data_IF_733376692012
#
_entry.id   IF_733376692012
#
_cell.length_a   1.000
_cell.length_b   1.000
_cell.length_c   1.000
_cell.angle_alpha   90.00
_cell.angle_beta   90.00
_cell.angle_gamma   90.00
#
_symmetry.space_group_name_H-M   'P 1'
#
loop_
_entity.id
_entity.type
_entity.pdbx_description
1 polymer ?
#
# COMPACT_ATOMS: atom_id res chain seq x y z
N UNK A 1 -28.58 -9.06 -18.98
CA UNK A 1 -28.08 -9.76 -17.79
C UNK A 1 -26.48 -9.18 -17.22
N UNK A 2 -26.20 -8.04 -17.47
CA UNK A 2 -24.73 -7.47 -17.17
C UNK A 2 -24.91 -6.07 -15.98
N UNK A 3 -26.29 -6.02 -15.58
CA UNK A 3 -26.58 -4.75 -14.20
C UNK A 3 -26.31 -5.35 -12.48
N UNK A 4 -26.72 -6.77 -12.39
CA UNK A 4 -27.09 -7.53 -11.64
C UNK A 4 -25.15 -7.54 -10.86
N UNK A 5 -24.54 -8.27 -12.07
CA UNK A 5 -22.61 -8.28 -11.51
C UNK A 5 -22.59 -6.76 -11.13
N UNK A 6 -22.68 -5.92 -11.85
CA UNK A 6 -21.90 -4.71 -11.35
C UNK A 6 -22.53 -3.89 -9.97
N UNK A 7 -23.95 -4.66 -9.55
CA UNK A 7 -24.61 -4.00 -8.01
C UNK A 7 -23.62 -4.82 -6.82
N UNK A 8 -23.44 -5.55 -7.22
CA UNK A 8 -22.43 -7.07 -6.16
C UNK A 8 -21.35 -6.35 -5.97
N UNK A 9 -20.52 -5.61 -6.57
CA UNK A 9 -18.86 -4.96 -6.86
C UNK A 9 -19.22 -4.06 -6.32
N UNK A 10 -19.95 -2.94 -6.98
CA UNK A 10 -20.13 -1.95 -6.10
C UNK A 10 -20.78 -1.99 -4.73
N UNK A 11 -21.67 -2.81 -4.37
CA UNK A 11 -22.09 -2.57 -2.40
C UNK A 11 -20.82 -3.46 -1.67
N UNK A 12 -19.93 -4.42 -2.32
CA UNK A 12 -18.78 -4.40 -1.90
C UNK A 12 -17.48 -3.53 -1.76
N UNK A 13 -17.53 -2.62 -2.63
CA UNK A 13 -16.95 -1.65 -2.81
C UNK A 13 -17.15 -0.15 -1.85
N UNK A 14 -18.57 0.05 -1.87
CA UNK A 14 -19.15 0.65 -0.85
C UNK A 14 -19.03 0.45 0.46
N UNK A 15 -19.48 -0.73 1.05
CA UNK A 15 -19.04 -1.22 2.44
C UNK A 15 -17.73 -1.04 3.34
N UNK A 16 -16.76 -1.49 2.28
CA UNK A 16 -15.07 -1.28 2.57
C UNK A 16 -14.96 -0.03 2.91
N UNK A 17 -15.34 0.94 1.29
CA UNK A 17 -15.10 2.33 1.78
C UNK A 17 -16.13 3.35 2.46
N UNK A 18 -16.83 2.71 3.42
CA UNK A 18 -18.00 3.67 3.98
C UNK A 18 -17.51 3.63 5.79
N UNK A 19 -16.44 2.56 5.91
CA UNK A 19 -16.10 2.15 6.98
C UNK A 19 -14.57 3.04 6.92
N UNK A 20 -14.21 3.39 6.16
CA UNK A 20 -12.96 4.47 6.29
C UNK A 20 -13.34 5.74 6.53
N UNK A 21 -12.63 6.58 7.23
CA UNK A 21 -12.53 8.04 7.15
C UNK A 21 -12.12 8.57 5.84
N UNK A 22 -12.88 9.52 4.99
CA UNK A 22 -13.59 10.53 5.71
C UNK A 22 -15.18 10.12 5.85
N UNK A 23 -15.57 8.81 5.05
CA UNK A 23 -17.11 8.72 4.74
C UNK A 23 -17.47 8.26 6.18
N UNK A 24 -17.01 7.35 6.73
CA UNK A 24 -17.76 7.00 8.47
C UNK A 24 -18.30 7.98 9.13
N UNK A 25 -17.15 9.44 9.08
CA UNK A 25 -17.26 10.56 9.93
C UNK A 25 -18.75 11.74 9.36
N UNK A 26 -18.46 11.53 8.04
CA UNK A 26 -19.50 12.41 7.58
C UNK A 26 -21.05 11.93 7.31
N UNK A 27 -20.83 10.34 7.63
CA UNK A 27 -22.33 9.48 7.77
C UNK A 27 -22.82 9.61 8.94
N UNK A 28 -21.64 9.73 9.81
CA UNK A 28 -22.26 9.75 11.22
C UNK A 28 -22.65 10.81 11.55
N UNK A 29 -21.94 11.62 10.88
CA UNK A 29 -22.78 13.20 11.06
C UNK A 29 -24.04 13.59 10.71
N UNK A 30 -23.94 13.24 9.47
CA UNK A 30 -25.69 13.17 8.81
C UNK A 30 -26.17 12.54 8.95
N UNK A 31 -26.16 10.75 10.02
CA UNK A 31 -27.24 10.42 10.63
C UNK A 31 -27.44 10.96 12.13
N UNK A 32 -26.18 11.77 12.42
CA UNK A 32 -26.53 12.57 13.49
C UNK A 32 -27.96 13.81 13.59
N UNK A 33 -27.55 14.17 12.82
CA UNK A 33 -28.64 15.32 11.82
C UNK A 33 -30.01 14.70 11.78
N UNK A 34 -30.16 13.28 10.97
CA UNK A 34 -31.59 12.78 11.08
C UNK A 34 -32.26 12.41 12.09
N UNK A 35 -31.28 12.14 13.33
CA UNK A 35 -31.74 11.58 14.97
C UNK A 35 -32.38 12.64 15.64
N UNK A 36 -31.49 13.76 15.40
CA UNK A 36 -31.76 15.00 15.73
C UNK A 36 -33.02 15.82 15.66
N UNK A 37 -33.80 15.14 14.20
CA UNK A 37 -35.06 15.88 14.15
C UNK A 37 -36.00 15.32 15.31
N UNK A 38 -35.74 13.97 15.86
CA UNK A 38 -36.82 13.18 16.74
C UNK A 38 -36.24 13.16 17.79
N UNK A 39 -34.55 13.05 18.38
CA UNK A 39 -34.27 12.97 19.52
C UNK A 39 -32.74 14.12 19.44
N UNK A 40 -33.23 15.57 19.66
CA UNK A 40 -32.75 16.46 19.35
C UNK A 40 -30.98 16.58 20.06
N UNK A 41 -31.12 16.74 21.21
CA UNK A 41 -29.95 16.34 22.23
C UNK A 41 -28.99 15.10 21.48
N UNK A 42 -29.69 14.15 21.56
CA UNK A 42 -29.23 12.81 20.97
C UNK A 42 -28.35 12.89 19.51
N UNK A 43 -29.07 13.59 18.71
CA UNK A 43 -28.86 13.47 17.47
C UNK A 43 -28.04 14.58 17.04
N UNK A 44 -27.90 15.41 18.04
CA UNK A 44 -26.59 16.14 17.89
C UNK A 44 -25.49 16.48 18.90
N UNK A 45 -25.38 15.62 19.68
CA UNK A 45 -23.99 14.88 20.30
C UNK A 45 -23.72 14.02 18.96
N UNK A 46 -24.01 12.89 18.47
CA UNK A 46 -23.66 12.07 17.92
C UNK A 46 -23.11 12.70 15.95
N UNK A 47 -23.98 14.46 15.74
CA UNK A 47 -23.29 14.46 14.78
C UNK A 47 -22.19 15.59 15.44
N UNK A 48 -22.15 16.10 16.53
CA UNK A 48 -21.03 16.84 17.09
C UNK A 48 -19.90 16.20 16.88
N UNK A 49 -20.23 14.89 17.49
CA UNK A 49 -19.00 13.78 17.65
C UNK A 49 -18.28 13.26 16.07
N UNK A 50 -19.31 12.93 15.30
CA UNK A 50 -18.76 12.60 13.67
C UNK A 50 -18.11 14.23 12.98
N UNK A 51 -18.20 15.23 13.30
CA UNK A 51 -17.98 16.41 12.65
C UNK A 51 -16.59 16.62 13.19
N UNK A 52 -16.19 16.60 15.07
CA UNK A 52 -15.47 17.04 15.42
C UNK A 52 -14.49 15.57 15.12
N UNK A 53 -14.65 14.19 14.83
CA UNK A 53 -13.92 13.36 14.37
C UNK A 53 -13.06 13.40 12.74
N UNK A 54 -13.85 14.41 11.97
CA UNK A 54 -13.21 14.63 10.43
C UNK A 54 -12.89 15.92 10.82
N UNK A 55 -12.63 16.44 11.81
CA UNK A 55 -12.22 17.86 12.03
C UNK A 55 -10.29 17.56 12.41
N UNK A 56 -10.44 16.16 13.27
CA UNK A 56 -9.28 16.11 13.64
C UNK A 56 -8.71 15.10 13.05
N UNK A 57 -8.92 14.28 12.00
CA UNK A 57 -8.11 13.68 10.92
C UNK A 57 -7.65 14.68 9.81
N UNK A 58 -8.14 15.76 9.95
CA UNK A 58 -7.68 16.74 9.00
C UNK A 58 -7.00 17.55 9.19
N UNK A 59 -6.06 16.95 10.63
CA UNK A 59 -5.47 18.31 10.99
C UNK A 59 -3.83 17.59 10.69
N UNK A 60 -2.68 18.41 10.71
CA UNK A 60 -1.55 17.85 10.52
C UNK A 60 -0.97 17.04 11.37
N UNK A 61 -1.14 17.49 12.61
CA UNK A 61 -1.07 16.59 14.12
C UNK A 61 -1.20 15.35 14.35
N UNK A 62 -2.88 15.06 14.02
CA UNK A 62 -3.11 13.70 14.01
C UNK A 62 -2.44 12.68 12.94
N UNK A 63 -2.58 13.48 11.65
CA UNK A 63 -2.12 12.91 10.62
C UNK A 63 -0.36 12.54 10.95
N UNK A 64 0.37 13.27 11.24
CA UNK A 64 1.63 13.07 11.83
C UNK A 64 1.97 12.05 12.79
N UNK A 65 0.40 11.98 13.84
CA UNK A 65 0.56 11.04 14.72
C UNK A 65 0.70 9.60 13.98
N UNK A 66 -0.82 9.43 13.37
CA UNK A 66 -1.59 8.07 12.64
C UNK A 66 -0.46 7.60 11.95
N UNK A 67 0.82 8.39 11.14
CA UNK A 67 1.90 8.05 10.11
C UNK A 67 2.87 7.44 10.45
N UNK A 68 3.16 8.24 12.11
CA UNK A 68 4.03 7.85 12.70
C UNK A 68 4.54 6.70 13.49
N UNK A 69 2.96 6.40 13.82
CA UNK A 69 2.24 4.77 14.76
C UNK A 69 2.20 3.83 13.65
N UNK A 70 2.34 3.73 12.50
CA UNK A 70 2.31 3.04 10.78
C UNK A 70 4.29 2.78 11.42
N UNK A 71 4.89 3.85 11.02
CA UNK A 71 6.13 3.76 10.97
C UNK A 71 6.64 2.79 12.04
N UNK A 72 6.42 2.97 13.24
CA UNK A 72 6.51 2.12 14.34
C UNK A 72 6.46 1.11 14.30
N UNK A 73 5.69 0.75 13.86
CA UNK A 73 4.97 -0.53 13.70
C UNK A 73 5.99 -1.60 12.86
N UNK A 74 6.45 -0.59 11.54
CA UNK A 74 7.28 -1.26 10.72
C UNK A 74 9.24 -2.03 11.33
N UNK A 75 9.21 -0.61 12.23
CA UNK A 75 10.58 -0.40 13.19
C UNK A 75 10.63 -1.87 13.73
N UNK A 76 8.74 -2.22 14.66
CA UNK A 76 8.90 -3.31 15.30
C UNK A 76 8.30 -4.98 14.90
N UNK A 77 8.45 -4.98 13.31
CA UNK A 77 8.48 -6.31 12.37
C UNK A 77 10.60 -6.91 12.25
N UNK A 78 10.43 -7.78 12.72
CA UNK A 78 11.76 -8.63 13.01
C UNK A 78 12.33 -8.74 11.19
N UNK A 79 13.37 -8.43 10.87
CA UNK A 79 13.71 -8.46 9.77
C UNK A 79 14.63 -10.04 9.84
N UNK A 80 14.28 -10.89 9.01
CA UNK A 80 14.97 -12.48 8.99
C UNK A 80 16.70 -11.94 9.16
N UNK A 81 17.00 -12.94 9.78
CA UNK A 81 18.93 -12.68 9.59
C UNK A 81 19.15 -13.66 7.97
N UNK A 82 19.88 -12.59 7.06
CA UNK A 82 20.62 -13.42 6.30
C UNK A 82 22.04 -13.30 6.44
N UNK A 83 22.31 -14.53 6.41
CA UNK A 83 23.88 -15.02 6.11
C UNK A 83 24.98 -13.84 4.86
N UNK A 84 23.78 -13.59 3.66
CA UNK A 84 24.19 -13.42 2.35
C UNK A 84 23.97 -12.07 2.19
N UNK A 85 24.56 -10.98 1.66
CA UNK A 85 24.49 -9.42 0.97
C UNK A 85 23.01 -9.70 0.49
N UNK A 86 21.89 -8.74 -0.14
CA UNK A 86 21.28 -9.20 -1.11
C UNK A 86 21.26 -9.18 -2.44
N UNK A 87 21.24 -10.12 -2.67
CA UNK A 87 21.21 -10.59 -4.59
C UNK A 87 20.12 -10.12 -5.29
N UNK A 88 19.34 -8.79 -5.11
CA UNK A 88 18.15 -8.42 -5.86
C UNK A 88 17.66 -7.49 -5.39
N UNK A 89 17.20 -6.60 -5.74
CA UNK A 89 15.85 -5.70 -5.59
C UNK A 89 14.79 -5.72 -5.80
N UNK A 90 13.57 -6.02 -5.06
CA UNK A 90 12.24 -6.27 -5.01
C UNK A 90 11.24 -5.24 -4.70
N UNK A 91 10.49 -4.14 -5.82
CA UNK A 91 9.47 -3.18 -5.82
C UNK A 91 8.72 -3.51 -6.28
N UNK A 92 7.53 -2.81 -5.26
CA UNK A 92 5.59 -3.63 -5.49
C UNK A 92 5.22 -2.27 -5.91
N UNK A 93 4.46 -2.75 -6.76
CA UNK A 93 3.20 -2.13 -7.06
C UNK A 93 2.31 -0.81 -6.40
N UNK A 94 1.86 -0.11 -6.65
CA UNK A 94 1.03 0.59 -5.61
C UNK A 94 -0.35 1.16 -6.33
N UNK A 95 -0.37 1.76 -7.79
CA UNK A 95 -1.39 2.16 -8.38
C UNK A 95 -1.03 2.67 -9.81
N UNK A 96 -2.57 2.71 -10.08
CA UNK A 96 -2.12 3.05 -11.76
C UNK A 96 -3.14 3.90 -12.43
N UNK A 97 -2.91 4.51 -13.41
CA UNK A 97 -4.01 5.45 -14.07
C UNK A 97 -3.77 5.19 -15.49
N UNK A 98 -5.19 6.34 -16.22
CA UNK A 98 -4.91 5.74 -17.38
C UNK A 98 -4.19 6.36 -18.08
N UNK A 99 -3.85 6.11 -19.43
CA UNK A 99 -2.70 6.50 -19.84
C UNK A 99 -3.07 7.37 -20.87
N UNK A 100 -1.85 8.47 -21.01
CA UNK A 100 -2.10 10.01 -22.06
C UNK A 100 -1.49 9.18 -23.63
N UNK A 101 -0.45 8.07 -23.64
CA UNK A 101 0.00 7.29 -24.57
C UNK A 101 -0.66 6.40 -25.54
N UNK A 102 -0.61 7.28 -26.93
CA UNK A 102 -1.50 6.21 -28.11
C UNK A 102 -1.24 5.11 -27.75
N UNK A 103 -2.50 4.30 -28.06
CA UNK A 103 -1.71 2.87 -27.81
C UNK A 103 -1.67 1.97 -26.64
N UNK A 104 -1.54 2.50 -25.50
CA UNK A 104 -1.42 2.52 -24.32
C UNK A 104 -2.78 2.52 -23.49
N UNK A 105 -3.34 1.89 -22.67
CA UNK A 105 -4.64 2.03 -21.97
C UNK A 105 -4.78 2.69 -20.69
N UNK A 106 -3.33 1.89 -19.98
CA UNK A 106 -3.12 1.81 -18.46
C UNK A 106 -1.33 2.11 -18.56
N UNK A 107 -0.90 3.00 -17.45
CA UNK A 107 0.57 2.99 -17.08
C UNK A 107 0.36 3.06 -15.55
N UNK A 108 1.44 2.76 -15.02
CA UNK A 108 1.84 2.93 -13.66
C UNK A 108 1.38 4.28 -13.39
N UNK A 109 0.81 4.36 -11.63
CA UNK A 109 0.22 5.64 -11.15
C UNK A 109 1.43 6.96 -10.39
N UNK A 110 1.10 7.66 -9.92
CA UNK A 110 2.33 8.39 -9.43
C UNK A 110 2.81 7.49 -7.84
N UNK A 111 2.09 6.92 -7.19
CA UNK A 111 3.08 6.25 -5.89
C UNK A 111 3.61 5.24 -6.95
N UNK A 112 3.15 4.34 -7.62
CA UNK A 112 4.21 3.09 -8.23
C UNK A 112 5.52 3.92 -8.99
N UNK A 113 5.17 5.17 -9.45
CA UNK A 113 6.16 5.93 -10.68
C UNK A 113 7.02 6.21 -9.23
N UNK A 114 6.75 6.44 -8.19
CA UNK A 114 7.77 7.13 -6.88
C UNK A 114 8.81 5.58 -6.46
N UNK A 115 8.10 4.42 -6.37
CA UNK A 115 8.58 3.50 -6.24
C UNK A 115 9.78 2.98 -7.19
N UNK A 116 8.71 2.82 -8.61
CA UNK A 116 10.33 2.70 -9.62
C UNK A 116 11.74 3.85 -9.77
N UNK A 117 11.13 4.87 -9.25
CA UNK A 117 12.34 6.30 -9.18
C UNK A 117 13.48 5.73 -8.64
N UNK A 118 12.96 5.51 -7.34
CA UNK A 118 13.94 4.71 -6.31
C UNK A 118 15.03 3.85 -6.92
N UNK A 119 14.32 2.73 -7.36
CA UNK A 119 14.73 1.64 -7.62
C UNK A 119 15.52 1.67 -8.91
N UNK A 120 15.36 2.76 -9.94
CA UNK A 120 16.46 3.55 -10.82
C UNK A 120 17.68 4.37 -10.33
N UNK A 121 17.38 4.84 -8.82
CA UNK A 121 18.81 5.07 -8.47
C UNK A 121 19.55 4.38 -7.67
N UNK A 122 18.87 3.35 -7.07
CA UNK A 122 19.80 2.01 -6.09
C UNK A 122 20.06 0.90 -7.03
N UNK A 123 19.47 1.00 -8.70
CA UNK A 123 19.71 -0.29 -9.08
C UNK A 123 21.34 -0.07 -9.83
N UNK A 124 21.85 0.74 -10.32
CA UNK A 124 23.00 1.33 -10.83
C UNK A 124 23.99 1.51 -9.73
N UNK A 125 23.73 1.84 -8.32
CA UNK A 125 24.54 2.15 -7.13
C UNK A 125 25.47 0.78 -6.59
N UNK A 126 23.89 -0.59 -6.63
CA UNK A 126 24.07 -1.96 -6.27
C UNK A 126 24.35 -2.64 -7.38
N UNK A 127 24.45 -2.49 -8.62
CA UNK A 127 24.46 -3.52 -9.55
C UNK A 127 23.77 -4.90 -9.27
N UNK A 128 22.30 -4.86 -8.42
CA UNK A 128 21.09 -5.90 -8.40
C UNK A 128 20.34 -6.05 -9.34
N UNK A 129 20.29 -7.16 -9.50
CA UNK A 129 18.50 -7.35 -10.38
C UNK A 129 17.36 -7.05 -10.01
N UNK A 130 16.64 -6.58 -10.47
CA UNK A 130 15.34 -6.05 -10.08
C UNK A 130 14.04 -6.91 -10.58
N UNK A 131 13.24 -7.34 -9.28
CA UNK A 131 12.07 -7.51 -9.50
C UNK A 131 10.89 -6.60 -9.47
N UNK A 132 10.01 -7.05 -10.53
CA UNK A 132 8.50 -5.90 -10.22
C UNK A 132 7.52 -7.00 -9.76
N UNK A 133 6.46 -6.86 -8.76
CA UNK A 133 5.76 -7.30 -8.26
C UNK A 133 4.45 -6.38 -8.65
N UNK A 134 3.74 -7.20 -8.87
CA UNK A 134 2.28 -6.24 -8.94
C UNK A 134 1.26 -7.39 -10.13
N UNK A 135 0.20 -8.05 -9.10
CA UNK A 135 -0.64 -8.54 -10.47
C UNK A 135 -1.79 -7.67 -11.43
N UNK A 136 -2.77 -8.53 -12.00
CA UNK A 136 -3.87 -7.52 -12.74
C UNK A 136 -4.83 -7.35 -11.75
N UNK A 137 -5.17 -5.87 -12.18
CA UNK A 137 -6.35 -5.36 -11.52
C UNK A 137 -7.71 -5.69 -12.27
N UNK A 138 -8.47 -6.14 -11.62
CA UNK A 138 -9.96 -6.20 -12.08
C UNK A 138 -10.27 -5.05 -13.11
N UNK A 139 -10.71 -6.05 -14.63
CA UNK A 139 -11.13 -5.13 -15.31
C UNK A 139 -9.57 -4.69 -16.36
N UNK A 140 -8.56 -4.94 -15.94
CA UNK A 140 -7.61 -4.62 -16.84
C UNK A 140 -7.02 -6.04 -17.57
N UNK A 141 -6.11 -5.77 -18.60
CA UNK A 141 -5.16 -6.88 -19.21
C UNK A 141 -4.03 -7.12 -18.84
N UNK A 142 -3.47 -5.60 -18.69
CA UNK A 142 -2.05 -5.72 -17.85
C UNK A 142 -1.87 -5.86 -16.57
N UNK A 143 -0.98 -6.43 -16.52
CA UNK A 143 -0.21 -6.73 -14.87
C UNK A 143 0.39 -4.86 -14.63
N UNK A 144 -0.03 -4.75 -13.21
CA UNK A 144 0.82 -3.87 -12.56
C UNK A 144 2.40 -4.30 -12.89
N UNK A 145 2.76 -5.08 -12.85
CA UNK A 145 4.06 -5.48 -12.77
C UNK A 145 4.74 -5.14 -14.26
N UNK A 146 3.59 -5.85 -15.24
CA UNK A 146 3.96 -5.47 -16.96
C UNK A 146 4.56 -4.14 -17.29
N UNK A 147 3.16 -3.41 -16.40
CA UNK A 147 3.61 -1.45 -16.58
C UNK A 147 4.46 -1.18 -16.14
N UNK A 148 5.26 -1.64 -15.14
CA UNK A 148 6.57 -1.31 -14.29
C UNK A 148 7.52 -1.62 -14.86
N UNK A 149 7.44 -2.49 -15.49
CA UNK A 149 8.69 -3.50 -16.36
C UNK A 149 8.98 -2.16 -17.63
N UNK A 150 7.78 -1.84 -18.70
CA UNK A 150 7.79 -0.94 -19.55
C UNK A 150 8.60 0.53 -18.57
N UNK A 151 7.80 0.92 -17.97
CA UNK A 151 8.51 2.24 -17.34
C UNK A 151 10.04 2.15 -16.67
N UNK A 152 10.50 1.10 -16.31
CA UNK A 152 11.63 0.81 -16.04
C UNK A 152 12.72 0.92 -16.45
N UNK A 153 12.16 -0.18 -18.10
CA UNK A 153 13.15 -0.63 -19.36
C UNK A 153 13.26 0.79 -19.99
N UNK A 154 12.12 1.46 -20.39
CA UNK A 154 11.79 2.23 -21.59
C UNK A 154 12.25 3.80 -21.25
N UNK A 155 11.56 4.55 -19.62
CA UNK A 155 11.61 5.78 -19.20
C UNK A 155 13.36 5.66 -18.24
N UNK A 156 13.39 4.73 -17.15
CA UNK A 156 14.81 4.75 -16.96
C UNK A 156 15.95 3.52 -17.02
N UNK A 157 15.84 3.42 -17.83
CA UNK A 157 16.65 2.03 -18.92
C UNK A 157 17.47 1.48 -17.72
N UNK A 158 16.25 0.77 -17.00
CA UNK A 158 17.22 -0.36 -15.75
C UNK A 158 16.20 -1.40 -16.18
N UNK A 159 16.81 -2.66 -16.39
CA UNK A 159 16.42 -4.01 -17.05
C UNK A 159 15.64 -4.31 -15.95
N UNK A 160 14.69 -5.06 -16.11
CA UNK A 160 13.80 -5.97 -15.42
C UNK A 160 14.07 -7.66 -15.55
N UNK A 161 15.07 -8.05 -14.02
CA UNK A 161 14.91 -9.47 -14.31
C UNK A 161 14.45 -10.51 -14.12
N UNK A 162 13.20 -10.12 -13.60
CA UNK A 162 11.86 -11.13 -13.05
C UNK A 162 10.41 -10.22 -12.48
N UNK A 163 9.58 -10.71 -12.95
CA UNK A 163 8.17 -10.01 -12.99
C UNK A 163 7.22 -11.10 -12.39
N UNK A 164 6.15 -10.27 -11.49
CA UNK A 164 5.43 -11.17 -10.47
C UNK A 164 3.85 -10.81 -11.10
N UNK A 165 3.47 -11.33 -11.36
CA UNK A 165 2.39 -10.47 -12.18
C UNK A 165 0.70 -11.05 -12.23
N UNK A 166 0.71 -12.09 -11.13
CA UNK A 166 -0.17 -12.99 -10.34
C UNK A 166 -1.15 -12.79 -9.14
N UNK A 167 0.08 -11.54 -8.65
CA UNK A 167 -0.53 -11.41 -7.11
C UNK A 167 -1.84 -10.71 -7.13
N UNK A 168 -2.84 -10.59 -6.09
CA UNK A 168 -3.88 -9.24 -6.00
C UNK A 168 -4.16 -9.15 -4.46
N UNK A 169 -2.83 -9.36 -3.37
CA UNK A 169 -2.66 -8.84 -1.98
C UNK A 169 -1.28 -8.64 -2.02
N UNK A 170 -0.90 -7.53 -1.32
CA UNK A 170 0.68 -7.83 -0.50
C UNK A 170 1.53 -8.83 -0.15
N UNK A 171 0.23 -10.18 0.20
CA UNK A 171 1.05 -10.90 0.96
C UNK A 171 1.24 -12.07 -0.15
N UNK A 172 0.29 -12.39 -0.92
CA UNK A 172 0.70 -12.41 -2.45
C UNK A 172 1.96 -12.20 -3.01
N UNK A 173 2.24 -11.03 -3.37
CA UNK A 173 3.57 -10.26 -3.75
C UNK A 173 4.16 -10.89 -3.12
N UNK A 174 4.25 -11.02 -1.50
CA UNK A 174 5.21 -11.37 -1.18
C UNK A 174 5.91 -12.85 -1.23
N UNK A 175 4.54 -13.44 -1.36
CA UNK A 175 4.94 -14.99 -1.64
C UNK A 175 5.37 -15.53 -3.17
N UNK A 176 4.85 -15.19 -3.73
CA UNK A 176 5.51 -15.36 -5.07
C UNK A 176 6.33 -14.81 -5.42
N UNK A 177 6.71 -13.18 -4.89
CA UNK A 177 8.11 -12.88 -5.50
C UNK A 177 9.60 -13.56 -4.69
N UNK A 178 8.90 -14.18 -3.41
CA UNK A 178 9.93 -14.99 -2.46
C UNK A 178 10.19 -16.69 -3.47
N UNK A 179 8.96 -17.20 -3.78
CA UNK A 179 8.91 -18.22 -4.43
C UNK A 179 9.98 -17.75 -6.16
N UNK A 180 9.89 -17.05 -6.97
CA UNK A 180 10.22 -16.70 -7.93
C UNK A 180 12.07 -16.47 -7.56
N UNK A 181 12.44 -15.28 -6.18
CA UNK A 181 13.86 -15.65 -6.40
C UNK A 181 14.54 -16.79 -5.86
N UNK A 182 13.85 -17.41 -4.66
CA UNK A 182 14.18 -19.12 -3.96
C UNK A 182 14.81 -19.32 -5.88
N UNK A 183 13.95 -19.94 -6.16
CA UNK A 183 13.89 -20.51 -7.50
C UNK A 183 15.44 -20.21 -8.38
N UNK A 184 15.50 -18.84 -8.34
CA UNK A 184 16.60 -17.95 -8.96
C UNK A 184 17.95 -17.99 -8.12
N UNK A 185 17.73 -18.81 -6.87
CA UNK A 185 19.53 -19.21 -6.06
C UNK A 185 19.62 -17.67 -5.46
N UNK A 186 18.48 -16.23 -5.10
CA UNK A 186 18.79 -15.35 -4.57
C UNK A 186 18.02 -15.41 -3.10
N UNK A 187 18.87 -15.89 -1.96
CA UNK A 187 18.54 -16.12 -0.46
C UNK A 187 17.83 -14.74 0.37
N UNK A 188 18.09 -13.63 -0.55
CA UNK A 188 18.06 -12.37 0.22
C UNK A 188 17.84 -11.14 -0.69
N UNK A 189 16.69 -10.35 0.14
CA UNK A 189 16.57 -9.17 -1.20
C UNK A 189 16.75 -7.69 -0.37
N UNK A 190 16.60 -6.17 -1.29
CA UNK A 190 16.22 -5.38 -0.66
C UNK A 190 15.19 -4.96 -1.22
N UNK A 191 14.07 -4.32 -0.52
CA UNK A 191 12.66 -4.05 -0.53
C UNK A 191 12.61 -2.89 -0.88
N UNK A 192 12.04 -2.32 -1.66
CA UNK A 192 11.50 -0.72 -2.02
C UNK A 192 10.01 -0.81 -2.03
N UNK A 193 9.47 0.34 -1.30
CA UNK A 193 7.78 0.48 -1.43
C UNK A 193 8.03 1.91 -0.31
N UNK A 194 6.58 2.60 -0.14
CA UNK A 194 6.51 3.76 0.42
C UNK A 194 6.51 3.42 2.27
N UNK A 195 6.95 3.69 2.94
CA UNK A 195 7.54 4.23 4.61
C UNK A 195 6.31 3.54 4.91
N UNK A 196 4.66 3.66 4.90
CA UNK A 196 3.67 3.31 5.28
C UNK A 196 3.56 2.25 4.69
N UNK A 197 3.57 1.64 3.57
CA UNK A 197 3.05 0.32 2.97
C UNK A 197 3.99 -0.66 3.36
N UNK A 198 5.16 -0.21 4.59
CA UNK A 198 6.66 -0.96 5.05
C UNK A 198 6.12 -2.16 6.23
N UNK A 199 5.17 -1.53 6.98
CA UNK A 199 4.97 -2.40 7.82
C UNK A 199 4.13 -3.46 7.53
N UNK A 200 3.21 -3.66 6.39
CA UNK A 200 2.63 -4.74 5.91
C UNK A 200 3.12 -5.62 5.21
N UNK A 201 4.44 -4.68 4.13
CA UNK A 201 5.37 -6.01 3.10
C UNK A 201 6.38 -6.34 3.88
N UNK A 202 7.05 -5.62 4.95
CA UNK A 202 8.11 -6.82 5.95
C UNK A 202 7.16 -7.56 6.71
N UNK A 203 5.91 -7.77 6.73
CA UNK A 203 5.37 -8.79 7.67
C UNK A 203 4.85 -9.60 6.54
N UNK A 204 4.39 -9.22 5.39
CA UNK A 204 4.30 -10.32 4.47
C UNK A 204 5.34 -11.44 4.35
N UNK A 205 6.76 -10.48 4.07
CA UNK A 205 8.01 -11.33 3.24
C UNK A 205 8.28 -12.00 4.59
N UNK A 206 8.51 -11.88 6.14
CA UNK A 206 8.88 -12.37 7.36
C UNK A 206 7.86 -13.68 7.53
N UNK A 207 6.31 -13.32 7.44
CA UNK A 207 5.23 -14.27 7.59
C UNK A 207 5.79 -15.53 6.06
N UNK A 208 5.97 -15.43 4.80
CA UNK A 208 6.35 -16.45 4.12
C UNK A 208 8.57 -16.69 4.24
N UNK A 209 8.36 -16.28 5.24
CA UNK A 209 10.11 -16.99 5.76
C UNK A 209 10.95 -16.62 4.72
N UNK A 210 10.83 -15.16 3.88
CA UNK A 210 11.98 -14.57 3.21
C UNK A 210 12.32 -13.68 3.66
N UNK A 211 13.91 -13.50 3.62
CA UNK A 211 15.08 -12.53 4.00
C UNK A 211 14.94 -11.23 3.21
N UNK A 212 15.06 -9.87 4.28
CA UNK A 212 14.71 -8.94 3.09
C UNK A 212 15.94 -8.51 4.32
N UNK A 213 17.13 -7.81 3.61
CA UNK A 213 18.21 -6.97 4.34
C UNK A 213 18.35 -5.68 4.32
N UNK A 214 17.15 -4.98 3.62
CA UNK A 214 17.24 -3.46 3.57
C UNK A 214 15.80 -3.81 3.22
N UNK A 215 15.28 -2.44 3.94
CA UNK A 215 14.17 -1.56 3.13
C UNK A 215 14.06 0.01 2.53
N UNK A 216 13.83 0.16 1.97
CA UNK A 216 13.85 1.52 1.08
C UNK A 216 12.48 2.10 1.00
N UNK A 217 12.31 3.20 1.56
CA UNK A 217 11.24 3.87 1.02
C UNK A 217 11.01 4.75 0.22
N UNK A 218 10.40 4.91 -0.72
CA UNK A 218 10.31 5.95 -2.12
C UNK A 218 10.23 7.78 -1.33
N UNK A 219 11.44 8.20 -1.75
CA UNK A 219 12.29 9.22 -1.34
C UNK A 219 11.15 10.70 -1.23
N UNK A 220 9.82 10.81 -0.98
CA UNK A 220 8.99 12.12 -0.98
C UNK A 220 8.92 12.04 0.60
N UNK A 221 8.65 11.13 1.42
CA UNK A 221 8.56 11.06 3.03
C UNK A 221 10.41 11.23 3.39
N UNK A 222 11.32 10.85 3.01
CA UNK A 222 12.53 10.99 3.32
C UNK A 222 12.85 13.09 3.35
N UNK A 223 12.95 13.37 2.69
CA UNK A 223 13.07 14.91 2.38
C UNK A 223 12.35 16.11 3.82
N UNK A 224 11.01 15.58 4.09
CA UNK A 224 10.23 16.20 5.35
C UNK A 224 11.23 15.75 6.41
N UNK A 225 12.35 14.55 6.22
CA UNK A 225 13.11 14.56 7.56
C UNK A 225 14.71 14.82 7.42
N UNK A 226 15.01 15.09 6.22
CA UNK A 226 16.14 16.12 5.85
C UNK A 226 16.21 17.58 6.53
N UNK A 227 15.26 17.64 6.22
CA UNK A 227 14.80 19.88 6.57
C UNK A 227 15.11 19.87 7.68
N UNK A 228 14.99 18.86 9.03
CA UNK A 228 15.68 18.71 10.53
C UNK A 228 14.23 20.15 10.96
N UNK A 229 13.10 19.92 10.29
CA UNK A 229 12.11 20.84 10.85
C UNK A 229 11.26 19.58 12.15
N UNK A 230 11.90 19.38 12.71
CA UNK A 230 11.06 19.43 14.01
C UNK A 230 9.95 20.27 14.00
N UNK A 231 8.59 19.44 13.98
CA UNK A 231 7.31 19.99 13.39
C UNK A 231 7.35 20.66 14.79
N UNK A 232 7.35 21.97 15.20
CA UNK A 232 6.94 22.94 16.05
C UNK A 232 5.56 23.38 15.77
N UNK A 233 4.79 23.24 16.60
CA UNK A 233 3.40 22.91 16.93
C UNK A 233 3.01 24.60 16.72
N UNK A 234 2.72 24.68 15.58
CA UNK A 234 2.41 25.73 14.75
C UNK A 234 0.54 25.43 14.80
N UNK A 235 -0.11 27.11 15.17
CA UNK A 235 -0.99 26.98 15.19
C UNK A 235 -1.83 26.58 13.90
N UNK A 236 -1.28 26.65 12.30
CA UNK A 236 -0.97 25.67 11.34
C UNK A 236 -1.34 24.27 11.54
N UNK A 237 -0.56 23.89 12.51
CA UNK A 237 -0.67 22.28 12.90
C UNK A 237 -2.13 21.61 13.09
N UNK A 238 -3.08 22.86 13.76
CA UNK A 238 -4.75 22.34 14.37
C UNK A 238 -5.11 22.79 13.77
N UNK A 239 -5.47 23.45 11.71
CA UNK A 239 -6.00 23.90 10.86
C UNK A 239 -6.28 22.64 9.84
N UNK A 240 -7.74 22.02 9.48
CA UNK A 240 -7.93 21.16 8.94
C UNK A 240 -7.34 21.37 7.70
N UNK A 241 -6.65 20.31 6.83
CA UNK A 241 -5.69 20.59 5.43
C UNK A 241 -6.02 19.37 4.97
N UNK A 242 -5.94 19.21 3.72
CA UNK A 242 -6.59 17.99 2.55
C UNK A 242 -5.63 17.51 2.27
N UNK A 243 -4.22 17.92 2.19
CA UNK A 243 -3.12 16.50 2.46
C UNK A 243 -2.79 16.07 3.93
N UNK A 244 -3.27 16.56 5.04
CA UNK A 244 -3.26 15.91 6.42
C UNK A 244 -4.76 14.99 6.13
N UNK A 245 -5.45 15.17 5.65
CA UNK A 245 -6.80 14.55 5.53
C UNK A 245 -6.75 12.78 4.50
N UNK A 246 -5.80 13.30 3.89
CA UNK A 246 -4.80 11.98 2.24
C UNK A 246 -4.01 11.23 3.94
N UNK A 247 -3.29 11.97 4.32
CA UNK A 247 -2.61 11.19 5.38
C UNK A 247 -2.91 9.98 6.22
N UNK A 248 -3.64 11.18 6.67
CA UNK A 248 -4.74 10.32 7.95
C UNK A 248 -5.60 8.88 7.44
N UNK A 249 -6.33 9.29 6.35
CA UNK A 249 -6.49 8.04 5.78
C UNK A 249 -5.96 7.10 5.38
N UNK A 250 -4.53 7.28 4.21
CA UNK A 250 -3.51 6.10 4.21
C UNK A 250 -3.07 5.35 5.41
N UNK A 251 -2.58 6.07 6.31
CA UNK A 251 -2.84 5.61 7.57
C UNK A 251 -3.11 4.44 8.64
N UNK A 252 -4.50 5.37 8.55
CA UNK A 252 -5.95 4.01 8.96
C UNK A 252 -5.86 3.04 8.17
N UNK A 253 -5.74 3.04 6.66
CA UNK A 253 -6.03 2.33 5.90
C UNK A 253 -4.76 1.20 6.21
N UNK A 254 -3.74 1.09 6.20
CA UNK A 254 -2.63 0.49 6.96
C UNK A 254 -2.76 -0.35 7.92
N UNK A 255 -3.16 0.18 9.53
CA UNK A 255 -3.58 -0.24 10.94
C UNK A 255 -4.43 -0.71 10.35
N UNK A 256 -5.44 -0.53 9.83
CA UNK A 256 -6.75 -1.73 9.60
C UNK A 256 -6.26 -2.65 8.90
N UNK A 257 -5.56 -2.36 7.93
CA UNK A 257 -5.04 -3.44 7.07
C UNK A 257 -3.97 -4.67 7.54
N UNK A 258 -3.28 -4.02 7.85
CA UNK A 258 -1.60 -4.64 8.64
C UNK A 258 -2.92 -5.48 9.74
N UNK A 259 -4.02 -5.22 10.58
CA UNK A 259 -4.33 -5.79 11.74
C UNK A 259 -5.26 -6.87 11.08
N UNK A 260 -5.99 -7.06 10.12
CA UNK A 260 -6.38 -7.88 9.12
C UNK A 260 -5.77 -8.58 8.75
N UNK A 261 -4.72 -8.48 8.12
CA UNK A 261 -3.35 -9.70 7.34
C UNK A 261 -3.47 -10.35 8.65
N UNK A 262 -2.99 -9.83 9.61
CA UNK A 262 -2.28 -10.68 10.97
C UNK A 262 -3.67 -11.38 11.06
N UNK A 263 -4.86 -10.94 11.45
CA UNK A 263 -5.86 -11.92 11.58
C UNK A 263 -5.80 -13.04 11.18
N UNK A 264 -6.36 -13.00 9.39
CA UNK A 264 -6.52 -13.70 8.56
C UNK A 264 -5.50 -14.70 8.33
N UNK A 265 -3.87 -14.08 8.60
CA UNK A 265 -3.29 -15.24 8.23
C UNK A 265 -1.96 -15.91 9.57
N UNK A 266 -3.19 -15.98 10.79
CA UNK A 266 -2.60 -16.51 11.78
C UNK A 266 -2.12 -17.57 12.44
N UNK A 267 -2.94 -18.20 11.34
CA UNK A 267 -2.95 -20.05 11.69
C UNK A 267 -2.33 -20.84 10.78
N UNK A 268 -1.27 -20.41 10.06
CA UNK A 268 -0.13 -20.44 8.94
C UNK A 268 -0.57 -21.48 8.13
N UNK A 269 -2.38 -21.11 7.23
CA UNK A 269 -2.98 -21.48 6.57
C UNK A 269 -2.50 -20.67 5.28
N UNK A 270 -1.17 -20.47 4.78
CA UNK A 270 0.08 -20.12 3.58
C UNK A 270 -0.92 -20.92 2.88
N UNK A 271 -1.87 -21.41 2.14
CA UNK A 271 -2.66 -22.01 1.11
C UNK A 271 -2.97 -20.29 -0.10
N UNK A 272 -1.68 -20.43 -0.92
CA UNK A 272 -2.28 -19.56 -2.31
C UNK A 272 -3.43 -20.27 -2.44
N UNK A 273 -4.85 -18.88 -2.84
CA UNK A 273 -5.74 -19.08 -3.10
C UNK A 273 -5.96 -20.64 -4.16
N UNK A 274 -6.85 -21.59 -4.07
CA UNK A 274 -6.73 -23.21 -4.63
C UNK A 274 -6.78 -23.14 -6.05
N UNK A 275 -6.53 -21.91 -6.48
CA UNK A 275 -6.84 -21.91 -8.12
C UNK A 275 -5.75 -22.03 -8.93
N UNK A 276 -4.62 -21.97 -8.75
CA UNK A 276 -3.20 -22.79 -9.69
C UNK A 276 -2.59 -23.92 -9.19
N UNK A 277 -3.23 -24.97 -8.85
CA UNK A 277 -2.77 -26.08 -8.96
C UNK A 277 -3.37 -26.97 -10.27
N UNK A 278 -3.96 -26.07 -11.12
CA UNK A 278 -4.14 -27.18 -12.14
C UNK A 278 -3.57 -26.91 -13.31
N UNK A 279 -2.58 -26.28 -13.26
CA UNK A 279 -2.25 -25.85 -14.56
C UNK A 279 -0.49 -26.46 -14.81
N UNK A 280 0.40 -27.55 -14.68
CA UNK A 280 1.44 -27.86 -15.00
C UNK A 280 1.75 -29.34 -14.58
N UNK A 281 0.65 -30.21 -15.76
CA UNK A 281 1.10 -30.96 -16.77
C UNK A 281 0.68 -30.82 -17.66
N UNK A 282 1.90 -30.66 -18.19
CA UNK A 282 2.36 -30.96 -20.27
C UNK A 282 3.57 -30.00 -20.59
#
# INVERSE_FOLDING_TARGET
>A
MGFIVSAKAAMSWFSYSSLIPPNLFILLTVIGLVIAWRWTRLGLVVATFGGALLYLVSTPVVADYLIGSVKDLAGAIPVLPSGAPPGAIIVLSADYRKSDTPGQSFTVGPMTLERLAEAAREEPRLGLPVLVSGGTPNGLRDSLAGMMSTVLEDDFRVPVRWREDRSRTTFENAAFSADILRRAGVPSALLITHCRDMARALWSFHAVGYPLILAICSAQQTERRRSGEASSLSVSSFSPQIPALLVSYLALHELIGLGWHRYRYRDGDVRPSAGLAAGVSR
#
